data_IF_876201036985
#
_entry.id   IF_876201036985
#
_cell.length_a   1.000
_cell.length_b   1.000
_cell.length_c   1.000
_cell.angle_alpha   90.00
_cell.angle_beta   90.00
_cell.angle_gamma   90.00
#
_symmetry.space_group_name_H-M   'P 1'
#
loop_
_entity.id
_entity.type
_entity.pdbx_description
1 polymer ?
#
# COMPACT_ATOMS: atom_id res chain seq x y z
N UNK A 1 9.03 12.57 7.22
CA UNK A 1 10.53 13.40 7.45
C UNK A 1 11.36 13.02 5.80
N UNK A 2 11.46 14.18 5.65
CA UNK A 2 12.31 14.44 4.29
C UNK A 2 13.39 13.92 3.39
N UNK A 3 12.75 13.31 2.32
CA UNK A 3 13.73 12.89 1.41
C UNK A 3 15.05 13.62 1.31
N UNK A 4 15.03 14.95 1.29
CA UNK A 4 15.96 16.15 0.72
C UNK A 4 16.85 15.60 1.84
N UNK A 5 16.89 15.39 2.89
CA UNK A 5 17.74 15.28 4.27
C UNK A 5 18.96 13.84 3.78
N UNK A 6 17.77 12.76 3.21
CA UNK A 6 18.68 11.70 2.67
C UNK A 6 19.62 11.76 2.06
N UNK A 7 18.87 12.72 0.70
CA UNK A 7 19.62 13.29 -0.89
C UNK A 7 20.45 13.78 -0.22
N UNK A 8 20.60 14.95 0.65
CA UNK A 8 21.65 16.04 0.85
C UNK A 8 23.13 14.85 1.54
N UNK A 9 23.18 13.99 2.46
CA UNK A 9 23.72 13.19 2.99
C UNK A 9 24.45 12.25 1.59
N UNK A 10 23.85 11.86 0.70
CA UNK A 10 24.01 11.02 0.08
C UNK A 10 24.87 12.17 -1.20
N UNK A 11 25.00 12.75 -1.24
CA UNK A 11 25.53 13.93 -2.40
C UNK A 11 27.12 14.21 -1.55
N UNK A 12 26.73 14.77 -0.47
CA UNK A 12 28.05 15.12 0.43
C UNK A 12 29.05 13.72 0.46
N UNK A 13 28.67 12.29 0.50
CA UNK A 13 29.43 11.19 0.77
C UNK A 13 30.57 10.95 -0.38
N UNK A 14 29.36 11.29 -2.02
CA UNK A 14 29.69 11.14 -3.34
C UNK A 14 30.66 11.94 -3.50
N UNK A 15 30.18 13.26 -3.08
CA UNK A 15 31.53 14.46 -3.40
C UNK A 15 33.01 13.98 -2.87
N UNK A 16 33.45 13.54 -1.17
CA UNK A 16 34.22 13.14 -0.72
C UNK A 16 34.81 11.70 -1.57
N UNK A 17 34.19 10.59 -1.59
CA UNK A 17 34.94 9.79 -2.76
C UNK A 17 35.43 10.39 -3.95
N UNK A 18 34.67 11.16 -4.56
CA UNK A 18 35.07 11.84 -5.97
C UNK A 18 36.61 12.60 -5.42
N UNK A 19 36.53 13.09 -4.73
CA UNK A 19 38.02 13.60 -3.98
C UNK A 19 38.94 12.78 -4.13
N UNK A 20 38.94 11.50 -3.19
CA UNK A 20 39.93 10.39 -2.80
C UNK A 20 39.78 9.86 -3.98
N UNK A 21 39.68 9.67 -5.34
CA UNK A 21 39.63 8.81 -6.00
C UNK A 21 40.87 9.82 -7.08
N UNK A 22 40.91 10.51 -6.81
CA UNK A 22 41.71 11.36 -8.17
C UNK A 22 43.15 11.30 -7.55
N UNK A 23 43.36 11.31 -5.96
CA UNK A 23 44.70 11.24 -5.64
C UNK A 23 45.70 9.86 -5.56
N UNK A 24 44.77 8.84 -6.08
CA UNK A 24 45.12 7.36 -6.41
C UNK A 24 45.35 7.16 -7.84
N UNK A 25 46.35 7.48 -8.38
CA UNK A 25 46.88 7.29 -9.83
C UNK A 25 47.06 5.96 -10.47
N UNK A 26 47.36 4.83 -9.45
CA UNK A 26 47.40 3.58 -10.32
C UNK A 26 46.58 2.02 -9.71
N UNK A 27 45.69 2.59 -8.60
CA UNK A 27 44.78 1.44 -8.49
C UNK A 27 43.31 1.62 -9.01
N UNK A 28 43.26 2.94 -9.93
CA UNK A 28 42.12 3.36 -10.57
C UNK A 28 41.16 2.83 -10.82
N UNK A 29 41.52 1.17 -11.39
CA UNK A 29 40.39 0.25 -12.01
C UNK A 29 39.89 -0.31 -10.67
N UNK A 30 40.39 -1.02 -9.67
CA UNK A 30 39.69 -1.35 -8.65
C UNK A 30 38.66 -0.63 -7.77
N UNK A 31 39.72 0.66 -7.79
CA UNK A 31 38.81 1.87 -7.12
C UNK A 31 37.42 1.97 -7.45
N UNK A 32 37.47 2.20 -8.78
CA UNK A 32 36.26 2.34 -9.79
C UNK A 32 35.40 1.31 -9.89
N UNK A 33 35.89 0.30 -9.92
CA UNK A 33 35.12 -1.31 -9.45
C UNK A 33 34.30 -1.13 -8.44
N UNK A 34 35.20 -1.25 -7.25
CA UNK A 34 34.39 -1.12 -5.74
C UNK A 34 33.59 -0.14 -5.96
N UNK A 35 33.18 1.19 -6.33
CA UNK A 35 32.54 2.65 -6.26
C UNK A 35 31.47 2.11 -6.91
N UNK A 36 31.11 2.05 -8.74
CA UNK A 36 30.48 1.55 -9.50
C UNK A 36 29.55 0.00 -8.70
N UNK A 37 30.17 -0.83 -7.55
CA UNK A 37 29.02 -2.13 -7.19
C UNK A 37 28.66 -0.98 -6.03
N UNK A 38 29.51 -0.21 -5.12
CA UNK A 38 28.54 0.39 -3.87
C UNK A 38 27.41 1.04 -4.42
N UNK A 39 27.85 1.96 -5.63
CA UNK A 39 26.36 2.44 -6.06
C UNK A 39 25.78 2.13 -6.45
N UNK A 40 25.85 0.90 -7.06
CA UNK A 40 24.65 0.07 -7.35
C UNK A 40 23.97 -0.78 -6.86
N UNK A 41 24.45 -1.77 -5.28
CA UNK A 41 23.92 -1.51 -3.71
C UNK A 41 23.36 -0.77 -3.64
N UNK A 42 23.58 0.47 -3.49
CA UNK A 42 23.45 1.81 -2.87
C UNK A 42 21.77 1.79 -3.68
N UNK A 43 21.67 1.89 -4.46
CA UNK A 43 20.44 2.38 -5.46
C UNK A 43 19.57 1.17 -5.29
N UNK A 44 19.85 0.15 -5.31
CA UNK A 44 18.84 -1.23 -5.12
C UNK A 44 18.69 -0.76 -3.70
N UNK A 45 19.39 -1.10 -2.68
CA UNK A 45 18.45 -0.85 -1.46
C UNK A 45 17.95 0.32 -1.31
N UNK A 46 17.96 1.41 -1.78
CA UNK A 46 17.33 2.25 -1.95
C UNK A 46 15.87 2.48 -2.54
N UNK A 47 15.92 1.80 -3.46
CA UNK A 47 14.61 1.12 -4.22
C UNK A 47 13.42 0.38 -3.13
N UNK A 48 14.62 -0.18 -2.97
CA UNK A 48 14.10 -1.97 -2.05
C UNK A 48 12.93 -0.90 -0.93
N UNK A 49 13.57 0.18 0.20
CA UNK A 49 12.94 0.26 0.92
C UNK A 49 11.90 1.38 0.40
N UNK A 50 12.15 2.23 -0.62
CA UNK A 50 10.70 2.92 -1.08
C UNK A 50 9.82 2.12 -1.20
N UNK A 51 9.98 1.03 -1.78
CA UNK A 51 9.27 -0.03 -2.24
C UNK A 51 8.27 -0.50 -1.11
N UNK A 52 8.66 -0.38 -0.29
CA UNK A 52 8.55 -1.08 1.46
C UNK A 52 7.99 -0.22 2.44
N UNK A 53 8.28 0.87 1.97
CA UNK A 53 7.67 1.74 2.81
C UNK A 53 6.12 2.84 1.84
N UNK A 54 6.47 2.07 0.72
CA UNK A 54 4.98 2.46 -0.31
C UNK A 54 4.01 1.27 0.17
N UNK A 55 4.23 0.24 0.29
CA UNK A 55 3.35 -0.97 1.22
C UNK A 55 3.17 -0.92 2.67
N UNK A 56 3.85 -0.24 3.14
CA UNK A 56 3.33 -0.18 4.35
C UNK A 56 2.17 0.93 4.41
N UNK A 57 2.24 2.19 3.77
CA UNK A 57 1.64 3.06 3.63
C UNK A 57 0.46 3.01 2.96
N UNK A 58 0.17 2.40 2.02
CA UNK A 58 -0.81 1.70 1.46
C UNK A 58 -1.60 0.57 2.51
N UNK A 59 -1.30 0.06 2.94
CA UNK A 59 -1.93 -0.53 4.14
C UNK A 59 -2.47 0.23 4.75
N UNK A 60 -1.56 0.80 6.02
CA UNK A 60 -2.41 1.83 6.82
C UNK A 60 -3.41 2.78 5.68
N UNK A 61 -3.34 3.08 4.87
CA UNK A 61 -4.37 3.79 3.78
C UNK A 61 -5.40 2.64 3.97
N UNK A 62 -5.46 1.52 3.28
CA UNK A 62 -6.50 0.54 3.40
C UNK A 62 -7.21 0.23 4.70
N UNK A 63 -6.43 0.32 5.78
CA UNK A 63 -7.10 0.16 7.29
C UNK A 63 -7.82 1.47 7.29
N UNK A 64 -7.61 2.46 7.73
CA UNK A 64 -8.05 4.14 7.44
C UNK A 64 -9.33 4.13 7.00
N UNK A 65 -9.50 3.12 5.52
CA UNK A 65 -10.78 3.87 4.35
C UNK A 65 -11.26 2.64 5.17
N UNK A 66 -11.45 1.76 5.51
CA UNK A 66 -11.84 0.40 6.01
C UNK A 66 -13.03 0.81 6.84
N UNK A 67 -12.15 1.70 8.29
CA UNK A 67 -12.06 2.26 9.12
C UNK A 67 -13.38 3.14 8.93
N UNK A 68 -12.98 4.04 8.26
CA UNK A 68 -13.91 5.43 8.00
C UNK A 68 -15.02 4.69 6.93
N UNK A 69 -15.14 3.85 6.49
CA UNK A 69 -16.39 3.00 5.33
C UNK A 69 -17.16 2.91 6.72
N UNK A 70 -16.50 1.86 7.34
CA UNK A 70 -17.21 0.93 8.43
C UNK A 70 -18.26 1.80 9.24
N UNK A 71 -17.56 3.27 10.25
CA UNK A 71 -18.32 3.78 10.66
C UNK A 71 -19.32 4.60 10.08
N UNK A 72 -19.54 4.73 8.69
CA UNK A 72 -20.25 5.28 8.08
C UNK A 72 -21.47 4.56 7.61
N UNK A 73 -21.65 3.44 8.08
CA UNK A 73 -23.14 2.18 7.64
C UNK A 73 -24.15 2.61 7.74
N UNK A 74 -24.45 3.65 9.52
CA UNK A 74 -25.38 3.99 9.90
C UNK A 74 -25.96 4.98 9.37
N UNK A 75 -25.21 6.04 8.85
CA UNK A 75 -25.04 7.69 8.25
C UNK A 75 -25.82 7.36 6.90
N UNK A 76 -25.80 6.00 6.09
CA UNK A 76 -26.07 5.36 4.76
C UNK A 76 -27.05 4.57 4.52
N UNK A 77 -27.36 4.56 3.74
CA UNK A 77 -29.00 3.34 3.08
C UNK A 77 -27.66 2.65 3.24
N UNK A 78 -28.73 1.11 3.15
CA UNK A 78 -27.83 -0.13 3.13
C UNK A 78 -27.46 -0.50 1.81
N UNK A 79 -28.41 -0.15 0.57
CA UNK A 79 -28.02 -0.48 -0.77
C UNK A 79 -26.61 0.50 -0.76
N UNK A 80 -26.26 2.10 -0.37
CA UNK A 80 -25.61 3.22 -0.46
C UNK A 80 -24.10 2.59 -0.27
N UNK A 81 -24.40 1.72 1.10
CA UNK A 81 -23.44 1.34 2.04
C UNK A 81 -22.75 0.08 1.30
N UNK A 82 -23.51 -0.86 0.62
CA UNK A 82 -22.88 -2.21 -0.32
C UNK A 82 -22.10 -1.11 -1.26
N UNK A 83 -22.83 -0.69 -2.14
CA UNK A 83 -21.78 0.59 -3.48
C UNK A 83 -20.57 0.69 -2.76
N UNK A 84 -20.75 1.43 -1.95
CA UNK A 84 -19.73 1.73 -0.99
C UNK A 84 -18.29 0.90 -0.72
N UNK A 85 -18.80 -0.18 -0.50
CA UNK A 85 -18.11 -1.39 0.25
C UNK A 85 -17.92 -1.99 -0.96
N UNK A 86 -18.59 -2.47 -2.01
CA UNK A 86 -18.19 -3.03 -3.19
C UNK A 86 -17.19 -2.18 -3.87
N UNK A 87 -16.81 -0.80 -4.09
CA UNK A 87 -16.49 0.08 -5.21
C UNK A 87 -15.27 0.14 -3.83
N UNK A 88 -14.89 0.10 -2.70
CA UNK A 88 -13.76 0.54 -1.84
C UNK A 88 -12.83 -1.24 -2.45
N UNK A 89 -13.73 -2.53 -2.22
CA UNK A 89 -12.99 -3.83 -3.09
C UNK A 89 -12.36 -3.69 -4.26
N UNK A 90 -13.52 -2.76 -5.42
CA UNK A 90 -12.62 -3.00 -6.34
C UNK A 90 -11.51 -2.15 -6.54
N UNK A 91 -11.21 -1.05 -5.89
CA UNK A 91 -10.02 -0.51 -5.94
C UNK A 91 -8.88 -1.11 -5.23
N UNK A 92 -9.03 -2.35 -4.29
CA UNK A 92 -8.08 -2.91 -4.02
C UNK A 92 -8.00 -4.45 -3.79
N UNK A 93 -8.59 -4.35 -5.41
CA UNK A 93 -8.58 -6.19 -5.75
C UNK A 93 -7.54 -6.54 -6.32
N UNK A 94 -6.13 -6.30 -6.63
CA UNK A 94 -5.35 -6.80 -6.60
C UNK A 94 -4.39 -7.28 -5.09
N UNK A 95 -4.90 -6.92 -3.76
CA UNK A 95 -4.39 -7.58 -2.78
C UNK A 95 -5.90 -8.54 -2.26
N UNK A 96 -7.13 -7.91 -2.69
CA UNK A 96 -8.12 -9.17 -2.25
C UNK A 96 -8.99 -9.39 -3.17
N UNK A 97 -8.15 -10.51 -3.97
CA UNK A 97 -9.07 -10.55 -5.37
C UNK A 97 -10.43 -11.81 -5.17
N UNK A 98 -10.55 -12.87 -3.98
CA UNK A 98 -11.45 -13.50 -3.65
C UNK A 98 -12.47 -12.62 -3.10
N UNK A 99 -11.93 -11.77 -2.13
CA UNK A 99 -12.97 -11.35 -0.80
C UNK A 99 -13.80 -10.28 -2.47
N UNK A 100 -13.45 -9.62 -3.10
CA UNK A 100 -13.93 -8.93 -3.96
C UNK A 100 -14.84 -9.78 -4.83
N UNK A 101 -14.59 -10.67 -5.38
CA UNK A 101 -15.54 -12.07 -5.94
C UNK A 101 -16.37 -12.24 -5.26
N UNK A 102 -16.17 -12.81 -4.08
CA UNK A 102 -17.59 -12.83 -2.84
C UNK A 102 -18.50 -11.54 -2.62
N UNK A 103 -17.45 -10.67 -2.71
CA UNK A 103 -18.40 -9.34 -2.16
C UNK A 103 -19.50 -9.12 -3.78
N UNK A 104 -19.18 -9.11 -4.66
CA UNK A 104 -19.97 -9.59 -6.18
C UNK A 104 -21.12 -10.22 -5.67
N UNK A 105 -20.61 -11.95 -5.09
CA UNK A 105 -22.18 -12.81 -5.11
C UNK A 105 -22.92 -12.08 -4.07
N UNK A 106 -22.44 -10.90 -2.71
CA UNK A 106 -23.33 -10.78 -2.24
C UNK A 106 -24.32 -9.60 -2.47
N UNK A 107 -23.76 -9.38 -3.45
CA UNK A 107 -24.40 -7.58 -4.27
C UNK A 107 -25.29 -8.89 -5.23
N UNK A 108 -24.96 -9.28 -5.90
CA UNK A 108 -26.10 -10.05 -7.00
C UNK A 108 -26.98 -10.91 -6.36
N UNK A 109 -27.02 -11.67 -5.31
CA UNK A 109 -27.95 -12.19 -3.80
C UNK A 109 -29.12 -11.18 -3.91
N UNK A 110 -28.07 -9.84 -3.16
CA UNK A 110 -29.03 -9.07 -2.95
C UNK A 110 -30.07 -8.99 -4.34
N UNK A 111 -29.73 -8.46 -4.66
CA UNK A 111 -30.60 -7.76 -6.21
C UNK A 111 -31.68 -8.64 -6.88
N UNK A 112 -30.74 -10.12 -6.29
CA UNK A 112 -31.88 -10.83 -7.13
C UNK A 112 -33.18 -11.68 -5.64
N UNK A 113 -32.88 -10.82 -4.81
CA UNK A 113 -33.64 -11.59 -3.94
C UNK A 113 -35.01 -10.92 -3.14
N UNK A 114 -36.22 -11.82 -3.00
CA UNK A 114 -37.57 -11.20 -2.98
C UNK A 114 -37.46 -10.79 -1.36
N UNK A 115 -36.54 -10.83 -0.20
CA UNK A 115 -36.36 -10.79 1.16
C UNK A 115 -36.34 -9.40 1.26
N UNK A 116 -37.25 -8.24 2.04
CA UNK A 116 -37.54 -6.84 2.42
C UNK A 116 -35.54 -6.92 3.20
N UNK A 117 -34.91 -8.29 4.01
CA UNK A 117 -34.34 -7.71 4.62
C UNK A 117 -32.90 -7.98 3.83
N UNK A 118 -32.75 -8.28 2.49
CA UNK A 118 -31.91 -8.62 1.76
C UNK A 118 -30.77 -7.53 1.60
N UNK A 119 -31.04 -6.15 1.80
CA UNK A 119 -29.94 -5.19 1.74
C UNK A 119 -29.35 -4.80 3.20
N UNK A 120 -30.40 -5.18 3.96
CA UNK A 120 -29.56 -5.46 5.74
C UNK A 120 -28.80 -6.76 6.01
N UNK A 121 -28.82 -7.42 5.26
CA UNK A 121 -27.83 -8.94 5.35
C UNK A 121 -26.59 -8.79 4.49
N UNK A 122 -26.82 -7.77 3.42
CA UNK A 122 -25.59 -7.79 2.60
C UNK A 122 -24.84 -6.88 3.31
N UNK A 123 -25.35 -5.58 3.28
CA UNK A 123 -24.41 -4.54 4.47
C UNK A 123 -24.22 -5.02 5.79
N UNK A 124 -24.57 -6.08 5.80
CA UNK A 124 -23.96 -6.17 6.92
C UNK A 124 -22.87 -7.69 7.11
N UNK A 125 -22.92 -8.30 5.99
CA UNK A 125 -21.75 -9.12 5.22
C UNK A 125 -20.74 -8.21 5.22
N UNK A 126 -21.28 -7.31 4.02
CA UNK A 126 -19.80 -6.09 3.89
C UNK A 126 -19.90 -5.45 4.89
N UNK A 127 -19.88 -5.14 5.97
CA UNK A 127 -18.90 -4.21 7.02
C UNK A 127 -18.65 -5.13 7.83
N UNK A 128 -18.90 -6.61 7.79
CA UNK A 128 -18.26 -7.65 8.49
C UNK A 128 -16.58 -8.25 7.45
N UNK A 129 -16.78 -7.56 6.52
CA UNK A 129 -15.51 -8.19 5.19
C UNK A 129 -14.49 -6.83 5.51
N UNK A 130 -15.49 -5.63 5.33
CA UNK A 130 -14.45 -3.92 5.77
C UNK A 130 -13.93 -4.08 7.44
N UNK A 131 -14.42 -5.14 8.15
CA UNK A 131 -13.82 -5.02 9.65
C UNK A 131 -12.52 -6.01 9.90
N UNK A 132 -13.10 -7.30 8.91
CA UNK A 132 -11.84 -8.22 8.37
C UNK A 132 -10.45 -7.34 8.26
N UNK A 133 -10.78 -6.77 6.74
CA UNK A 133 -9.55 -5.97 6.31
C UNK A 133 -9.25 -4.68 7.04
N UNK A 134 -9.87 -4.45 7.70
CA UNK A 134 -9.39 -3.40 9.27
C UNK A 134 -8.61 -4.31 9.96
N UNK A 135 -8.91 -5.26 10.60
CA UNK A 135 -7.86 -5.77 11.26
C UNK A 135 -6.79 -6.33 10.65
N UNK A 136 -6.87 -7.10 9.30
CA UNK A 136 -5.52 -8.01 8.87
C UNK A 136 -4.32 -6.67 8.38
N UNK A 137 -4.74 -5.48 8.15
CA UNK A 137 -3.87 -4.34 8.06
C UNK A 137 -3.83 -3.68 9.10
N UNK A 138 -4.25 -3.57 10.52
CA UNK A 138 -3.71 -3.23 11.86
C UNK A 138 -2.65 -3.21 11.58
N UNK A 139 -1.12 -2.65 11.72
CA UNK A 139 -0.36 -2.45 12.38
C UNK A 139 0.11 -3.17 13.16
N UNK A 140 0.97 -4.66 12.03
CA UNK A 140 1.92 -5.66 12.95
C UNK A 140 3.64 -4.76 12.97
#
# INVERSE_FOLDING_TARGET
MDYTIWLSIIASVASILGLIISIFRDQRLIIKIILILSFILFSCTSIYIAHLHNELHRREAIEKSAHALMNKKYDSSHLGFVHASLTFLEVNKDLYPDTYKRAIKIAEDMESSTSIYAEMDAASAMKDILYGIAILNENK
#
